data_IF_364700009281
#
_entry.id   IF_364700009281
#
_cell.length_a   1.000
_cell.length_b   1.000
_cell.length_c   1.000
_cell.angle_alpha   90.00
_cell.angle_beta   90.00
_cell.angle_gamma   90.00
#
_symmetry.space_group_name_H-M   'P 1'
#
loop_
_entity.id
_entity.type
_entity.pdbx_description
1 polymer ?
#
# COMPACT_ATOMS: atom_id res chain seq x y z
N UNK A 1 -5.22 -17.85 4.75
CA UNK A 1 -4.54 -16.77 4.04
C UNK A 1 -5.79 -15.82 4.27
N UNK A 2 -5.37 -14.54 4.74
CA UNK A 2 -6.24 -13.17 4.43
C UNK A 2 -5.94 -12.35 3.32
N UNK A 3 -6.97 -11.66 2.46
CA UNK A 3 -6.43 -10.64 1.70
C UNK A 3 -6.83 -8.99 1.75
N UNK A 4 -5.73 -8.49 1.53
CA UNK A 4 -6.45 -7.12 2.01
C UNK A 4 -5.93 -6.25 0.76
N UNK A 5 -6.66 -5.05 0.68
CA UNK A 5 -6.19 -3.79 -0.31
C UNK A 5 -5.50 -2.82 0.28
N UNK A 6 -4.16 -2.62 -0.48
CA UNK A 6 -3.49 -1.33 -0.04
C UNK A 6 -3.27 -0.46 -1.23
N UNK A 7 -3.23 0.88 -1.11
CA UNK A 7 -3.24 1.89 -1.96
C UNK A 7 -1.90 2.57 -1.38
N UNK A 8 -0.71 2.73 -2.12
CA UNK A 8 0.04 4.19 -2.21
C UNK A 8 0.30 5.34 -2.76
N UNK A 9 -0.15 5.97 -2.11
CA UNK A 9 -1.14 7.70 -2.16
C UNK A 9 -0.50 8.36 -3.13
N UNK A 10 -0.77 9.30 -3.45
CA UNK A 10 0.16 10.14 -4.93
C UNK A 10 0.87 10.79 -4.29
N UNK A 11 0.84 11.38 -2.71
CA UNK A 11 2.01 12.22 -1.81
C UNK A 11 2.87 11.37 -1.70
N UNK A 12 2.93 10.18 -1.27
CA UNK A 12 4.31 9.17 -0.99
C UNK A 12 5.01 8.70 -2.86
N UNK A 13 4.23 8.81 -3.74
CA UNK A 13 4.39 8.50 -4.82
C UNK A 13 5.68 9.83 -5.30
N UNK A 14 5.28 11.26 -4.61
CA UNK A 14 5.97 11.96 -4.91
C UNK A 14 7.33 12.21 -4.44
N UNK A 15 7.58 12.15 -3.05
CA UNK A 15 8.27 11.65 -2.19
C UNK A 15 8.99 10.46 -2.67
N UNK A 16 9.00 9.64 -4.09
CA UNK A 16 9.66 8.53 -3.51
C UNK A 16 9.74 7.21 -2.94
N UNK A 17 8.84 7.13 -2.10
CA UNK A 17 8.94 6.69 -0.84
C UNK A 17 8.00 5.06 -1.49
N UNK A 18 7.69 4.92 -2.47
CA UNK A 18 6.92 2.99 -3.33
C UNK A 18 7.55 2.00 -2.89
N UNK A 19 8.72 1.89 -2.94
CA UNK A 19 9.68 1.19 -2.47
C UNK A 19 10.22 1.00 -1.33
N UNK A 20 10.57 2.01 -0.64
CA UNK A 20 10.49 1.40 0.85
C UNK A 20 8.86 1.43 1.44
N UNK A 21 7.90 1.81 1.23
CA UNK A 21 7.01 1.13 1.89
C UNK A 21 6.36 -0.03 1.31
N UNK A 22 6.68 -0.64 0.23
CA UNK A 22 6.68 -1.66 -0.65
C UNK A 22 7.61 -3.04 0.69
N UNK A 23 8.80 -2.83 0.18
CA UNK A 23 9.95 -2.68 1.46
C UNK A 23 9.21 -3.60 2.58
N UNK A 24 8.74 -2.10 3.29
CA UNK A 24 8.62 -2.39 4.14
C UNK A 24 7.25 -3.27 4.87
N UNK A 25 6.45 -4.12 3.85
CA UNK A 25 5.10 -4.55 3.80
C UNK A 25 5.82 -6.00 3.59
N UNK A 26 6.47 -6.50 2.95
CA UNK A 26 7.13 -7.32 2.70
C UNK A 26 8.12 -8.17 3.82
N UNK A 27 8.82 -6.95 4.71
CA UNK A 27 9.29 -7.34 5.48
C UNK A 27 8.61 -7.54 7.25
N UNK A 28 7.52 -7.32 6.78
CA UNK A 28 6.70 -7.50 7.72
C UNK A 28 5.51 -8.94 7.47
N UNK A 29 6.04 -9.55 6.47
CA UNK A 29 5.77 -10.99 5.92
C UNK A 29 3.94 -11.01 5.02
N UNK A 30 4.05 -9.80 4.48
CA UNK A 30 3.21 -9.68 3.24
C UNK A 30 3.38 -10.69 1.85
N UNK A 31 2.38 -11.45 1.17
CA UNK A 31 2.57 -11.50 0.05
C UNK A 31 1.84 -10.91 -1.14
N UNK A 32 2.46 -10.36 -2.05
CA UNK A 32 1.90 -9.61 -3.33
C UNK A 32 1.52 -10.39 -4.10
N UNK A 33 0.01 -10.25 -3.88
CA UNK A 33 -0.30 -11.03 -5.01
C UNK A 33 -1.47 -10.38 -6.22
N UNK A 34 -1.06 -8.85 -6.54
CA UNK A 34 -1.16 -7.94 -7.62
C UNK A 34 -1.05 -6.43 -7.24
N UNK A 35 -0.07 -5.98 -8.24
CA UNK A 35 0.48 -4.68 -8.04
C UNK A 35 0.00 -3.99 -9.24
N UNK A 36 -0.29 -2.74 -9.78
CA UNK A 36 -0.11 -1.79 -10.53
C UNK A 36 -0.06 -0.47 -10.22
N UNK A 37 0.95 0.20 -10.93
CA UNK A 37 0.49 1.75 -11.15
C UNK A 37 -0.52 2.14 -12.08
N UNK A 38 -0.99 3.12 -11.44
CA UNK A 38 -1.81 4.27 -12.20
C UNK A 38 -2.48 5.27 -11.78
N UNK A 39 -2.77 5.85 -12.42
CA UNK A 39 -3.15 7.50 -12.25
C UNK A 39 -4.93 7.03 -12.55
N UNK A 40 -5.50 7.41 -11.27
CA UNK A 40 -7.42 7.31 -11.21
C UNK A 40 -7.70 8.48 -12.13
N UNK A 41 -8.70 8.28 -12.71
CA UNK A 41 -9.97 9.56 -13.75
C UNK A 41 -10.36 9.45 -12.22
N UNK A 42 -11.18 11.22 -11.95
CA UNK A 42 -12.25 11.21 -11.62
C UNK A 42 -13.30 10.27 -11.33
N UNK A 43 -13.72 9.45 -12.16
CA UNK A 43 -14.84 8.64 -12.47
C UNK A 43 -14.47 7.68 -11.33
N UNK A 44 -13.25 7.18 -11.82
CA UNK A 44 -12.19 5.94 -10.92
C UNK A 44 -12.30 6.42 -9.56
N UNK A 45 -11.94 7.18 -8.99
CA UNK A 45 -11.69 7.79 -7.76
C UNK A 45 -13.19 8.15 -7.02
N UNK A 46 -14.16 8.40 -7.91
CA UNK A 46 -15.28 8.49 -7.07
C UNK A 46 -16.41 7.25 -6.72
N UNK A 47 -15.70 6.35 -7.98
CA UNK A 47 -16.27 5.04 -7.55
C UNK A 47 -15.64 4.26 -6.39
N UNK A 48 -14.26 4.03 -6.28
CA UNK A 48 -13.48 3.59 -5.37
C UNK A 48 -13.92 4.35 -3.36
N UNK A 49 -14.01 5.41 -3.52
CA UNK A 49 -14.65 5.59 -2.51
C UNK A 49 -16.29 6.27 -2.19
N UNK A 50 -17.02 6.23 -3.27
CA UNK A 50 -18.62 6.36 -3.06
C UNK A 50 -19.26 5.81 -1.76
N UNK A 51 -18.49 5.04 -0.83
CA UNK A 51 -19.13 5.12 0.51
C UNK A 51 -18.94 5.68 1.01
N UNK A 52 -17.78 6.89 0.68
CA UNK A 52 -18.15 8.70 1.63
C UNK A 52 -18.53 9.54 0.81
N UNK A 53 -19.57 9.33 -0.76
CA UNK A 53 -19.92 10.44 -1.15
C UNK A 53 -21.00 11.58 -0.40
N UNK A 54 -21.29 11.29 0.98
CA UNK A 54 -22.25 12.13 1.56
C UNK A 54 -21.49 13.10 2.35
N UNK A 55 -19.52 12.70 2.30
CA UNK A 55 -19.25 13.05 3.52
C UNK A 55 -18.76 14.32 2.92
N UNK A 56 -18.03 15.47 3.89
CA UNK A 56 -18.29 17.00 3.13
C UNK A 56 -16.96 16.92 2.76
N UNK A 57 -15.49 16.06 2.46
CA UNK A 57 -14.39 15.74 2.54
C UNK A 57 -14.23 14.88 1.10
N UNK A 58 -15.32 14.24 0.55
CA UNK A 58 -15.51 13.91 -0.58
C UNK A 58 -14.73 14.31 -1.63
N UNK A 59 -15.03 15.36 -2.26
CA UNK A 59 -14.88 16.33 -3.03
C UNK A 59 -13.23 16.08 -3.16
N UNK A 60 -12.37 16.51 -2.05
CA UNK A 60 -11.03 16.77 -1.71
C UNK A 60 -10.27 15.83 -1.73
N UNK A 61 -10.64 14.73 -1.27
CA UNK A 61 -10.19 13.31 -1.10
C UNK A 61 -10.47 12.60 -2.93
N UNK A 62 -11.43 13.08 -3.93
CA UNK A 62 -11.43 12.71 -4.89
C UNK A 62 -10.21 13.75 -5.95
N UNK A 63 -10.06 14.65 -5.25
CA UNK A 63 -9.01 15.92 -5.92
C UNK A 63 -7.63 15.14 -6.01
N UNK A 64 -7.40 15.02 -4.59
CA UNK A 64 -6.12 14.26 -3.81
C UNK A 64 -6.02 13.20 -4.33
N UNK A 65 -6.53 12.01 -4.61
CA UNK A 65 -6.36 10.56 -5.45
C UNK A 65 -6.30 10.50 -6.53
N UNK A 66 -6.52 11.15 -7.27
CA UNK A 66 -6.47 11.81 -8.81
C UNK A 66 -5.29 12.78 -9.00
N UNK A 67 -4.53 13.40 -8.20
CA UNK A 67 -3.43 14.65 -8.43
C UNK A 67 -2.06 13.92 -8.92
N UNK A 68 -2.22 12.57 -8.75
CA UNK A 68 -0.76 11.96 -9.04
C UNK A 68 -0.84 10.15 -8.89
N UNK A 69 0.01 9.90 -10.03
CA UNK A 69 0.08 8.03 -9.77
C UNK A 69 -0.31 7.40 -8.47
N UNK A 70 -0.50 6.18 -8.02
CA UNK A 70 -1.08 5.23 -7.13
C UNK A 70 -1.30 3.74 -7.56
N UNK A 71 -0.09 3.37 -6.58
CA UNK A 71 0.15 2.04 -6.62
C UNK A 71 -0.86 1.42 -6.00
N UNK A 72 -1.84 0.51 -6.41
CA UNK A 72 -2.64 -0.25 -5.29
C UNK A 72 -2.10 -1.68 -5.67
N UNK A 73 -2.07 -2.41 -4.18
CA UNK A 73 -1.38 -3.96 -4.28
C UNK A 73 -2.45 -4.79 -3.85
N UNK A 74 -3.05 -5.78 -4.12
CA UNK A 74 -3.56 -7.03 -2.88
C UNK A 74 -2.41 -7.52 -2.21
N UNK A 75 -2.63 -7.57 -1.04
CA UNK A 75 -1.66 -8.13 -0.40
C UNK A 75 -2.26 -9.30 0.52
N UNK A 76 -1.60 -10.58 0.80
CA UNK A 76 -2.11 -11.77 1.80
C UNK A 76 -0.76 -12.31 2.53
N UNK A 77 -1.85 -12.51 3.79
CA UNK A 77 -0.93 -12.93 5.05
C UNK A 77 -2.40 -13.33 6.22
N UNK A 78 -1.79 -14.42 7.33
CA UNK A 78 -2.74 -13.93 8.19
C UNK A 78 -2.59 -12.72 9.16
N UNK A 79 -4.21 -12.87 9.45
CA UNK A 79 -4.56 -11.32 9.63
C UNK A 79 -4.05 -10.45 8.90
N UNK A 80 -4.45 -9.94 8.04
CA UNK A 80 -3.88 -9.15 6.59
C UNK A 80 -4.35 -7.44 6.86
N UNK A 81 -5.24 -7.40 7.24
CA UNK A 81 -6.65 -6.78 7.59
C UNK A 81 -5.50 -6.10 8.70
N UNK A 82 -5.76 -6.21 9.73
CA UNK A 82 -5.37 -5.84 11.53
C UNK A 82 -4.03 -5.60 10.83
N UNK A 83 -2.96 -6.57 10.51
CA UNK A 83 -1.61 -6.47 10.89
C UNK A 83 -1.20 -5.32 9.84
N UNK A 84 -1.90 -4.98 8.57
CA UNK A 84 -1.34 -4.06 7.87
C UNK A 84 -2.06 -2.83 7.97
N UNK A 85 -3.37 -2.28 8.94
CA UNK A 85 -3.59 -1.50 10.01
C UNK A 85 -2.38 -0.88 10.70
N UNK A 86 -1.80 -1.83 11.40
CA UNK A 86 -1.02 -1.67 12.68
C UNK A 86 -0.16 -0.79 12.07
N UNK A 87 0.11 -1.54 10.84
CA UNK A 87 2.01 -1.23 10.13
C UNK A 87 1.87 0.01 9.51
N UNK A 88 0.46 0.94 9.31
CA UNK A 88 0.44 2.12 8.67
C UNK A 88 0.19 2.42 9.70
N UNK A 89 -0.58 2.84 10.71
CA UNK A 89 -0.65 3.77 11.94
C UNK A 89 -1.76 4.09 11.78
N UNK A 90 -1.84 5.36 12.77
CA UNK A 90 -3.33 6.00 12.54
C UNK A 90 -3.62 6.96 11.35
N UNK A 91 -5.10 7.31 11.11
CA UNK A 91 -5.14 7.98 9.97
C UNK A 91 -4.38 9.19 10.24
N UNK A 92 -4.33 10.29 11.08
CA UNK A 92 -3.78 11.44 10.80
C UNK A 92 -2.66 10.95 11.33
N UNK A 93 -1.60 11.36 10.09
CA UNK A 93 0.07 11.05 10.47
C UNK A 93 0.06 12.09 11.20
N UNK A 94 0.45 12.67 11.74
CA UNK A 94 0.62 13.44 13.18
C UNK A 94 0.84 12.89 14.29
N UNK A 95 -0.56 12.22 14.47
CA UNK A 95 -0.56 11.40 15.82
C UNK A 95 -0.12 9.68 15.12
N UNK A 96 -0.05 9.75 14.45
CA UNK A 96 1.17 7.71 14.07
C UNK A 96 1.74 7.66 14.90
N UNK A 97 2.23 6.64 15.93
CA UNK A 97 2.88 5.76 16.48
C UNK A 97 4.68 5.85 15.34
N UNK A 98 5.66 6.71 16.03
CA UNK A 98 7.05 6.24 15.31
C UNK A 98 7.02 5.42 14.98
N UNK A 99 7.70 4.80 13.83
CA UNK A 99 8.39 3.31 12.79
C UNK A 99 6.80 2.99 12.18
N UNK A 100 5.50 3.42 12.12
CA UNK A 100 4.49 3.40 11.10
C UNK A 100 4.81 3.96 10.04
N UNK A 101 4.20 3.42 8.66
CA UNK A 101 4.41 4.11 7.72
C UNK A 101 3.85 5.33 7.62
N UNK A 102 2.82 6.05 8.23
CA UNK A 102 2.30 6.67 8.40
C UNK A 102 3.37 8.30 9.08
N UNK A 103 3.33 7.68 9.91
CA UNK A 103 4.58 8.77 10.98
C UNK A 103 6.04 8.90 10.11
N UNK A 104 6.29 8.22 9.33
CA UNK A 104 7.50 8.08 8.62
C UNK A 104 6.87 9.08 6.90
N UNK A 105 6.06 8.56 6.31
CA UNK A 105 5.97 9.22 4.85
C UNK A 105 4.52 10.33 4.37
N UNK A 106 3.80 10.15 5.52
CA UNK A 106 2.26 11.16 6.03
C UNK A 106 2.80 12.32 6.28
N UNK A 107 1.47 13.36 6.61
CA UNK A 107 1.96 14.63 6.70
C UNK A 107 0.73 15.18 7.08
N UNK A 108 -0.39 14.76 6.96
CA UNK A 108 -1.79 14.97 7.87
C UNK A 108 -2.68 13.97 7.54
N UNK A 109 -4.45 14.18 7.66
CA UNK A 109 -4.88 13.11 7.95
C UNK A 109 -5.29 13.00 6.30
N UNK A 110 -4.86 13.80 5.23
CA UNK A 110 -5.69 13.12 3.92
C UNK A 110 -4.15 13.11 3.14
N UNK A 111 -3.00 13.54 3.47
CA UNK A 111 -1.89 13.09 3.03
C UNK A 111 -1.27 12.04 3.83
N UNK A 112 -1.77 10.54 3.91
CA UNK A 112 -1.18 10.02 4.74
C UNK A 112 -0.16 8.93 4.37
N UNK A 113 0.03 9.14 3.15
CA UNK A 113 1.05 8.48 2.35
C UNK A 113 0.38 6.94 1.72
N UNK A 114 -0.72 6.16 2.80
CA UNK A 114 -0.46 4.52 2.15
C UNK A 114 -2.51 4.66 2.51
N UNK A 115 -3.07 3.69 1.99
CA UNK A 115 -4.69 3.82 2.34
C UNK A 115 -4.66 2.07 2.37
N UNK A 116 -5.17 1.40 3.27
CA UNK A 116 -5.69 -0.28 4.21
C UNK A 116 -6.99 -0.34 4.05
N UNK A 117 -7.66 -1.76 3.34
CA UNK A 117 -8.59 -2.05 3.92
C UNK A 117 -8.96 -2.33 5.42
N UNK A 118 -10.43 -1.27 5.75
CA UNK A 118 -11.02 -1.28 7.53
C UNK A 118 -11.57 -2.96 7.74
N UNK A 119 -11.51 -3.63 6.50
CA UNK A 119 -12.55 -4.85 6.95
C UNK A 119 -12.08 -5.89 5.87
N UNK A 120 -12.40 -7.56 6.13
CA UNK A 120 -12.20 -8.48 5.08
C UNK A 120 -13.15 -8.03 4.27
N UNK A 121 -14.43 -7.47 4.29
CA UNK A 121 -15.55 -7.60 3.16
C UNK A 121 -15.36 -6.15 2.45
N UNK A 122 -14.97 -5.36 2.99
CA UNK A 122 -14.76 -4.07 2.10
C UNK A 122 -13.26 -5.03 1.31
N UNK A 123 -12.01 -5.07 1.89
CA UNK A 123 -11.11 -5.82 1.19
C UNK A 123 -11.35 -6.79 0.09
N UNK A 124 -12.83 -7.52 -0.42
CA UNK A 124 -12.70 -7.96 -1.26
C UNK A 124 -13.46 -6.99 -2.44
N UNK A 125 -14.06 -6.10 -1.43
CA UNK A 125 -15.09 -5.39 -2.56
C UNK A 125 -13.62 -4.03 -3.71
N UNK A 126 -13.05 -3.80 -2.45
CA UNK A 126 -11.64 -2.75 -3.04
C UNK A 126 -10.99 -3.44 -4.05
N UNK A 127 -10.63 -4.73 -3.45
CA UNK A 127 -9.55 -5.64 -4.36
C UNK A 127 -10.12 -6.03 -5.77
N UNK A 128 -11.87 -6.28 -5.65
CA UNK A 128 -12.27 -6.58 -7.41
C UNK A 128 -12.09 -5.28 -7.81
N UNK A 129 -12.05 -4.02 -7.43
CA UNK A 129 -12.14 -2.96 -7.41
C UNK A 129 -10.88 -2.26 -8.89
N UNK A 130 -9.77 -2.96 -8.54
CA UNK A 130 -8.39 -2.68 -8.97
C UNK A 130 -7.52 -3.94 -10.13
N UNK A 131 -8.53 -5.32 -9.19
CA UNK A 131 -7.80 -6.22 -9.83
C UNK A 131 -8.96 -7.37 -9.95
N UNK A 132 -8.97 -7.66 -11.59
CA UNK A 132 -9.84 -8.67 -12.34
C UNK A 132 -9.08 -9.96 -11.51
N UNK A 133 -9.83 -10.86 -11.21
CA UNK A 133 -9.48 -12.33 -10.25
C UNK A 133 -8.05 -13.00 -11.55
N UNK A 134 -8.04 -13.00 -12.77
CA UNK A 134 -6.89 -13.24 -13.09
C UNK A 134 -5.96 -12.47 -13.43
N UNK A 135 -5.66 -11.39 -12.90
CA UNK A 135 -4.46 -10.47 -12.35
C UNK A 135 -3.91 -10.27 -11.33
N UNK A 136 -4.89 -11.38 -10.45
CA UNK A 136 -4.36 -12.08 -9.09
C UNK A 136 -3.31 -13.44 -9.16
N UNK A 137 -2.27 -13.86 -8.58
CA UNK A 137 -1.49 -14.86 -8.24
C UNK A 137 -2.82 -15.38 -7.67
N UNK A 138 -2.70 -16.52 -7.79
CA UNK A 138 -3.98 -17.42 -6.90
C UNK A 138 -2.76 -18.01 -5.72
N UNK A 139 -3.59 -19.03 -4.95
CA UNK A 139 -2.38 -19.54 -3.94
C UNK A 139 -1.34 -20.25 -4.66
N UNK A 140 -0.13 -20.54 -3.76
CA UNK A 140 0.80 -20.49 -4.39
C UNK A 140 0.44 -21.92 -4.99
N UNK A 141 -0.12 -22.57 -5.74
CA UNK A 141 -0.60 -23.73 -5.85
C UNK A 141 0.54 -25.16 -5.60
N UNK A 142 0.81 -25.29 -4.13
CA UNK A 142 2.15 -26.33 -4.32
C UNK A 142 3.88 -26.32 -4.32
N UNK A 143 4.15 -25.08 -4.74
CA UNK A 143 4.58 -24.44 -4.14
C UNK A 143 5.48 -24.96 -2.77
N UNK A 144 6.18 -26.07 -2.65
CA UNK A 144 6.67 -26.19 -1.11
C UNK A 144 7.34 -24.62 -0.83
N UNK A 145 7.15 -24.51 0.19
CA UNK A 145 8.18 -23.52 0.85
C UNK A 145 9.72 -24.16 0.81
N UNK A 146 10.54 -23.20 0.12
CA UNK A 146 12.29 -24.16 0.27
C UNK A 146 12.78 -24.33 1.64
N UNK A 147 12.54 -25.67 1.95
CA UNK A 147 12.82 -25.84 3.62
C UNK A 147 14.72 -25.05 4.02
N UNK A 148 14.09 -24.89 4.76
CA UNK A 148 15.54 -24.15 5.11
C UNK A 148 16.53 -23.54 4.59
N UNK A 149 16.28 -22.92 4.02
CA UNK A 149 17.12 -21.82 3.44
C UNK A 149 17.73 -20.97 4.34
N UNK A 150 19.08 -20.85 4.99
CA UNK A 150 19.15 -19.42 5.62
C UNK A 150 19.08 -18.12 5.04
N UNK A 151 18.15 -17.08 5.40
CA UNK A 151 17.83 -15.81 4.79
C UNK A 151 19.58 -15.51 4.09
N UNK A 152 19.59 -15.56 2.47
CA UNK A 152 20.45 -14.69 2.35
C UNK A 152 20.47 -13.18 2.94
N UNK A 153 21.89 -13.20 3.66
CA UNK A 153 22.53 -12.10 4.27
C UNK A 153 22.13 -10.90 3.23
N UNK A 154 21.06 -9.85 2.93
CA UNK A 154 20.70 -9.14 2.17
C UNK A 154 22.29 -8.19 2.01
N UNK A 155 22.99 -8.49 1.17
CA UNK A 155 24.16 -7.61 0.55
C UNK A 155 23.93 -6.45 0.26
N UNK A 156 22.71 -5.95 0.27
CA UNK A 156 22.32 -4.40 0.06
C UNK A 156 22.38 -3.87 1.53
N UNK A 157 22.49 -4.28 2.02
CA UNK A 157 22.48 -3.83 3.76
C UNK A 157 24.15 -3.21 3.76
N UNK A 158 24.79 -4.09 3.71
CA UNK A 158 26.28 -3.53 3.27
C UNK A 158 26.90 -2.79 2.33
N UNK A 159 26.02 -2.30 1.33
CA UNK A 159 26.27 -1.51 0.72
C UNK A 159 25.35 -0.28 0.61
N UNK A 160 25.01 0.71 1.03
CA UNK A 160 24.42 1.70 0.95
C UNK A 160 24.59 2.34 -0.37
N UNK A 161 23.16 2.59 -1.50
CA UNK A 161 23.61 2.93 -2.58
C UNK A 161 23.98 4.24 -2.43
N UNK A 162 24.70 4.62 -3.14
CA UNK A 162 25.89 5.91 -2.63
C UNK A 162 24.84 6.86 -3.89
N UNK A 163 23.85 7.68 -3.21
CA UNK A 163 23.22 8.45 -4.33
C UNK A 163 24.26 9.31 -5.35
N UNK A 164 24.01 8.88 -6.35
CA UNK A 164 24.51 9.86 -7.42
C UNK A 164 24.20 11.17 -7.28
N UNK A 165 25.53 12.08 -7.65
CA UNK A 165 25.72 13.26 -7.48
C UNK A 165 24.46 14.14 -7.67
N UNK A 166 23.49 15.08 -7.29
CA UNK A 166 22.56 16.22 -7.90
C UNK A 166 23.26 16.55 -8.79
N UNK A 167 23.11 16.47 -10.07
CA UNK A 167 22.89 17.58 -11.51
C UNK A 167 22.83 18.90 -10.88
N UNK A 168 23.30 20.13 -10.82
CA UNK A 168 22.86 21.02 -11.01
C UNK A 168 22.66 21.54 -11.92
#
# INVERSE_FOLDING_TARGET
MERTLTIVKPDAVRKRAVGHILQRLLDEGFEVRGLKMLHLTKAQAEGFYAVHKEKPFFPELVEFMTSGPVFPACLERENAVAHLRAVMGATDSRKAEKGTIRAQFGTDIQANAIHGSDSQENARIEIGFFFPQMDLLGEAGGAAKPKGGSQPDPAWQKNPIQRPPRLR
#
